data_IF_596691169417
#
_entry.id   IF_596691169417
#
_cell.length_a   1.000
_cell.length_b   1.000
_cell.length_c   1.000
_cell.angle_alpha   90.00
_cell.angle_beta   90.00
_cell.angle_gamma   90.00
#
_symmetry.space_group_name_H-M   'P 1'
#
loop_
_entity.id
_entity.type
_entity.pdbx_description
1 polymer ?
#
# COMPACT_ATOMS: atom_id res chain seq x y z
N UNK A 1 -31.63 -2.88 18.07
CA UNK A 1 -30.05 -3.14 18.56
C UNK A 1 -29.24 -3.98 17.65
N UNK A 2 -28.72 -3.58 16.63
CA UNK A 2 -28.24 -4.69 15.23
C UNK A 2 -27.04 -6.03 16.05
N UNK A 3 -27.51 -6.94 16.33
CA UNK A 3 -26.10 -7.61 17.31
C UNK A 3 -24.71 -7.83 15.84
N UNK A 4 -25.03 -7.50 14.67
CA UNK A 4 -23.65 -7.42 13.46
C UNK A 4 -22.72 -6.34 14.11
N UNK A 5 -23.30 -5.17 14.29
CA UNK A 5 -22.92 -4.36 14.74
C UNK A 5 -21.52 -4.11 15.76
N UNK A 6 -22.39 -4.67 16.95
CA UNK A 6 -21.68 -4.53 18.22
C UNK A 6 -20.82 -5.58 17.91
N UNK A 7 -20.51 -6.92 17.60
CA UNK A 7 -19.88 -7.57 17.08
C UNK A 7 -18.49 -7.06 15.74
N UNK A 8 -18.95 -6.57 15.10
CA UNK A 8 -17.60 -5.59 14.15
C UNK A 8 -17.14 -4.49 14.81
N UNK A 9 -17.37 -3.67 15.70
CA UNK A 9 -16.92 -3.17 16.85
C UNK A 9 -16.14 -3.68 17.89
N UNK A 10 -16.26 -4.74 18.46
CA UNK A 10 -15.66 -5.43 19.16
C UNK A 10 -14.61 -5.91 18.36
N UNK A 11 -14.22 -6.66 17.60
CA UNK A 11 -13.50 -7.10 16.55
C UNK A 11 -12.21 -5.93 16.11
N UNK A 12 -12.74 -4.82 16.06
CA UNK A 12 -11.74 -3.45 15.74
C UNK A 12 -11.30 -3.39 16.66
N UNK A 13 -12.05 -2.76 18.00
CA UNK A 13 -11.21 -2.52 19.08
C UNK A 13 -10.12 -3.06 19.71
N UNK A 14 -10.11 -4.78 19.49
CA UNK A 14 -9.46 -6.26 19.55
C UNK A 14 -8.11 -5.57 18.38
N UNK A 15 -8.47 -5.43 17.35
CA UNK A 15 -7.26 -5.63 15.99
C UNK A 15 -6.40 -3.85 16.95
N UNK A 16 -6.91 -3.24 16.93
CA UNK A 16 -6.38 -1.49 17.70
C UNK A 16 -5.36 -1.76 18.73
N UNK A 17 -6.02 -2.68 19.44
CA UNK A 17 -5.15 -3.10 20.49
C UNK A 17 -3.52 -4.01 20.33
N UNK A 18 -4.35 -5.00 19.89
CA UNK A 18 -2.82 -5.94 19.17
C UNK A 18 -2.07 -4.75 18.27
N UNK A 19 -2.64 -4.13 17.21
CA UNK A 19 -1.75 -3.40 16.38
C UNK A 19 -0.84 -2.29 17.34
N UNK A 20 -1.67 -1.11 18.32
CA UNK A 20 -0.54 -0.45 19.06
C UNK A 20 0.32 -1.23 19.80
N UNK A 21 0.05 -2.75 20.31
CA UNK A 21 0.94 -3.58 20.87
C UNK A 21 1.91 -3.57 19.61
N UNK A 22 1.76 -4.27 18.70
CA UNK A 22 2.92 -4.70 17.66
C UNK A 22 3.75 -3.21 17.26
N UNK A 23 3.15 -2.18 17.05
CA UNK A 23 4.13 -0.98 17.02
C UNK A 23 4.76 -0.60 18.29
N UNK A 24 4.35 -0.85 19.36
CA UNK A 24 5.39 -0.57 20.66
C UNK A 24 6.26 -1.54 20.85
N UNK A 25 5.79 -2.72 19.97
CA UNK A 25 7.47 -4.14 20.38
C UNK A 25 8.21 -3.56 19.09
N UNK A 26 7.90 -2.39 18.65
CA UNK A 26 8.55 -2.27 17.17
C UNK A 26 10.01 -1.22 18.09
N UNK A 27 9.60 -0.94 19.15
CA UNK A 27 10.25 0.22 19.59
C UNK A 27 10.05 1.91 19.33
N UNK A 28 8.32 1.67 19.00
CA UNK A 28 7.89 2.93 18.55
C UNK A 28 6.64 3.26 19.52
N UNK A 29 6.11 4.46 19.25
CA UNK A 29 4.83 5.33 19.76
C UNK A 29 4.65 6.60 19.08
N UNK A 30 3.36 6.89 19.59
CA UNK A 30 2.74 7.81 18.87
C UNK A 30 2.88 8.77 20.12
N UNK A 31 2.87 9.94 19.65
CA UNK A 31 2.89 10.94 20.86
C UNK A 31 1.42 11.56 21.22
N UNK A 32 1.45 12.61 22.20
CA UNK A 32 0.05 13.12 22.76
C UNK A 32 -0.33 14.35 21.36
N UNK A 33 1.13 14.81 20.45
CA UNK A 33 0.86 15.55 19.29
C UNK A 33 0.81 15.04 18.17
N UNK A 34 0.33 13.55 18.05
CA UNK A 34 0.26 12.79 17.05
C UNK A 34 1.62 12.51 15.78
N UNK A 35 2.72 12.48 16.67
CA UNK A 35 4.21 12.77 16.32
C UNK A 35 4.45 11.21 16.22
N UNK A 36 5.21 10.08 15.54
CA UNK A 36 5.62 9.12 15.61
C UNK A 36 7.40 9.22 16.39
N UNK A 37 7.66 8.73 16.81
CA UNK A 37 8.84 8.77 18.22
C UNK A 37 9.35 7.08 18.47
N UNK A 38 10.90 6.84 18.83
CA UNK A 38 10.77 5.77 19.49
C UNK A 38 10.63 5.73 20.90
N UNK A 39 10.04 4.73 21.21
CA UNK A 39 10.40 4.60 22.96
C UNK A 39 11.56 4.12 23.00
N UNK A 40 11.94 3.10 22.79
CA UNK A 40 13.56 2.68 23.03
C UNK A 40 14.04 2.39 20.89
N UNK A 41 15.50 3.03 21.52
CA UNK A 41 16.44 3.45 20.39
C UNK A 41 17.26 1.75 20.06
N UNK A 42 17.06 1.51 21.33
CA UNK A 42 18.24 0.24 21.42
C UNK A 42 17.28 -1.26 20.82
N UNK A 43 16.02 -1.28 21.07
CA UNK A 43 14.58 -2.41 20.61
C UNK A 43 14.69 -1.72 19.14
N UNK A 44 14.24 -0.66 18.63
CA UNK A 44 14.14 -0.30 17.09
C UNK A 44 15.75 -0.91 16.04
N UNK A 45 16.56 -0.90 16.91
CA UNK A 45 17.98 -0.87 16.19
C UNK A 45 18.05 -2.82 15.93
N UNK A 46 17.98 -3.18 16.90
CA UNK A 46 18.96 -4.53 17.39
C UNK A 46 17.21 -6.00 17.56
N UNK A 47 16.04 -5.01 17.52
CA UNK A 47 15.27 -5.93 17.83
C UNK A 47 14.91 -7.23 16.59
N UNK A 48 14.63 -8.61 16.64
CA UNK A 48 14.44 -9.50 15.07
C UNK A 48 12.98 -8.78 14.73
N UNK A 49 13.00 -8.37 13.68
CA UNK A 49 11.61 -8.42 12.55
C UNK A 49 11.07 -9.76 12.10
N UNK A 50 9.81 -9.85 12.38
CA UNK A 50 9.21 -11.43 11.67
C UNK A 50 9.17 -10.67 10.16
N UNK A 51 9.09 -11.31 9.29
CA UNK A 51 8.67 -10.82 8.16
C UNK A 51 7.90 -10.23 7.11
N UNK A 52 6.87 -10.25 7.99
CA UNK A 52 5.35 -10.29 7.66
C UNK A 52 5.25 -8.78 8.33
N UNK A 53 6.45 -8.49 9.59
CA UNK A 53 5.81 -7.31 10.43
C UNK A 53 6.74 -5.75 9.30
N UNK A 54 7.60 -6.48 8.53
CA UNK A 54 8.53 -5.36 7.75
C UNK A 54 7.98 -4.22 7.32
N UNK A 55 6.78 -4.29 6.58
CA UNK A 55 6.04 -2.99 5.83
C UNK A 55 5.65 -2.48 7.00
N UNK A 56 5.06 -2.74 8.28
CA UNK A 56 4.63 -1.96 9.52
C UNK A 56 6.08 -1.04 10.18
N UNK A 57 7.28 -2.28 10.20
CA UNK A 57 8.45 -1.53 10.83
C UNK A 57 8.91 -0.33 9.58
N UNK A 58 8.97 -0.57 8.61
CA UNK A 58 9.15 -0.07 7.41
C UNK A 58 8.35 1.64 7.48
N UNK A 59 7.52 1.33 7.44
CA UNK A 59 6.42 2.28 7.90
C UNK A 59 6.49 3.40 9.52
N UNK A 60 6.60 2.68 10.16
CA UNK A 60 6.96 3.09 11.71
C UNK A 60 8.21 3.67 11.68
N UNK A 61 9.52 3.22 11.09
CA UNK A 61 10.92 3.96 11.50
C UNK A 61 11.03 4.77 10.63
N UNK A 62 10.13 5.13 9.49
CA UNK A 62 10.26 5.97 8.03
C UNK A 62 9.64 7.24 8.49
N UNK A 63 8.92 6.81 9.13
CA UNK A 63 7.55 7.97 10.33
C UNK A 63 8.55 9.11 11.14
N UNK A 64 9.37 8.34 11.95
CA UNK A 64 10.42 9.09 12.56
C UNK A 64 11.59 9.68 11.98
N UNK A 65 12.60 8.76 11.23
CA UNK A 65 13.37 8.83 10.47
C UNK A 65 13.80 8.57 9.53
N UNK A 66 13.78 8.52 7.78
CA UNK A 66 13.66 7.60 6.60
C UNK A 66 15.12 7.13 6.83
N UNK A 67 16.43 7.69 7.05
CA UNK A 67 17.77 7.23 6.94
C UNK A 67 18.05 6.21 8.06
N UNK A 68 17.35 6.31 9.44
CA UNK A 68 17.16 5.05 10.00
C UNK A 68 16.58 4.12 9.36
N UNK A 69 15.41 4.17 8.82
CA UNK A 69 14.73 3.20 7.95
C UNK A 69 15.54 2.64 7.27
N UNK A 70 16.27 3.19 5.88
CA UNK A 70 16.81 2.42 5.15
C UNK A 70 18.13 2.06 5.91
N UNK A 71 18.59 2.44 6.50
CA UNK A 71 19.99 1.39 7.08
C UNK A 71 19.32 0.26 7.92
N UNK A 72 18.05 0.25 8.57
CA UNK A 72 17.68 -0.93 9.94
C UNK A 72 17.57 -1.96 8.48
N UNK A 73 16.47 -1.57 7.81
CA UNK A 73 16.14 -2.49 6.36
C UNK A 73 16.91 -2.14 5.14
N UNK A 74 18.14 -2.53 4.86
CA UNK A 74 18.78 -1.76 3.58
C UNK A 74 18.37 -2.81 2.56
N UNK A 75 18.11 -2.15 1.48
CA UNK A 75 17.84 -2.66 0.19
C UNK A 75 16.11 -3.07 0.00
N UNK A 76 15.26 -2.49 1.21
CA UNK A 76 13.60 -3.10 1.12
C UNK A 76 13.09 -1.34 0.10
N UNK A 77 12.57 -2.28 -1.22
CA UNK A 77 12.26 -1.57 -2.04
C UNK A 77 10.53 -1.28 -1.71
N UNK A 78 10.22 -0.74 -2.13
CA UNK A 78 8.37 0.05 -2.42
C UNK A 78 7.42 -1.49 -2.59
N UNK A 79 8.48 -1.88 -3.89
CA UNK A 79 7.53 -3.19 -4.51
C UNK A 79 8.02 -4.54 -3.42
N UNK A 80 8.80 -4.66 -2.77
CA UNK A 80 9.09 -5.63 -1.82
C UNK A 80 8.15 -5.42 -1.14
N UNK A 81 7.81 -4.54 -0.26
CA UNK A 81 6.60 -3.99 0.58
C UNK A 81 5.27 -4.11 0.49
N UNK A 82 4.79 -3.57 -0.92
CA UNK A 82 3.62 -4.20 -1.45
C UNK A 82 3.44 -5.41 -2.09
N UNK A 83 4.53 -6.42 -2.07
CA UNK A 83 4.42 -7.88 -1.86
C UNK A 83 4.27 -8.68 -1.21
N UNK A 84 4.27 -7.72 0.11
CA UNK A 84 4.39 -8.56 1.33
C UNK A 84 2.83 -7.81 1.83
N UNK A 85 2.04 -7.53 1.51
CA UNK A 85 0.23 -6.82 2.27
C UNK A 85 -0.23 -7.71 1.80
N UNK A 86 -0.15 -9.06 1.01
CA UNK A 86 -1.05 -9.84 0.75
C UNK A 86 -0.74 -11.38 1.91
N UNK A 87 0.67 -11.01 2.64
CA UNK A 87 1.13 -11.91 3.18
C UNK A 87 0.64 -11.13 5.05
N UNK A 88 0.00 -10.45 5.20
CA UNK A 88 -0.11 -9.47 6.12
C UNK A 88 -1.83 -10.33 6.51
N UNK A 89 -1.53 -10.27 8.42
CA UNK A 89 -2.58 -10.53 8.91
C UNK A 89 -3.67 -8.98 9.48
N UNK A 90 -4.46 -9.11 10.07
CA UNK A 90 -5.19 -8.51 10.16
C UNK A 90 -4.76 -7.21 11.26
N UNK A 91 -4.26 -7.57 12.37
CA UNK A 91 -2.99 -6.73 13.38
C UNK A 91 -2.29 -5.70 12.53
N UNK A 92 -1.56 -6.42 11.62
CA UNK A 92 -0.55 -6.27 10.59
C UNK A 92 -0.66 -5.08 9.89
N UNK A 93 -1.73 -5.58 9.42
CA UNK A 93 -2.97 -4.25 8.17
C UNK A 93 -3.15 -3.17 8.77
N UNK A 94 -3.78 -3.15 10.24
CA UNK A 94 -4.41 -2.61 11.45
C UNK A 94 -3.22 -1.28 11.48
N UNK A 95 -2.25 -1.86 11.89
CA UNK A 95 -1.04 -1.45 12.71
C UNK A 95 -0.31 -0.66 11.49
N UNK A 96 -0.51 -1.15 10.00
CA UNK A 96 0.24 0.28 9.10
C UNK A 96 -0.99 0.66 8.23
N UNK A 97 -2.54 0.74 9.17
CA UNK A 97 -3.21 1.85 8.40
C UNK A 97 -3.11 2.94 9.86
N UNK A 98 -2.67 2.64 10.98
CA UNK A 98 -2.64 3.55 12.07
C UNK A 98 -0.83 4.02 11.43
N UNK A 99 -0.20 3.56 11.22
CA UNK A 99 1.22 4.39 11.16
C UNK A 99 0.87 5.39 9.53
N UNK A 100 0.29 5.02 8.77
CA UNK A 100 0.26 6.58 7.59
C UNK A 100 -1.56 6.86 7.87
N UNK A 101 -2.03 7.27 9.44
CA UNK A 101 -2.85 7.99 9.60
C UNK A 101 -4.20 7.57 9.17
N UNK A 102 -4.49 6.70 8.41
CA UNK A 102 -5.92 5.70 7.84
C UNK A 102 -6.73 5.41 8.98
N UNK A 103 -7.70 5.25 8.81
CA UNK A 103 -8.61 4.40 9.59
C UNK A 103 -8.58 2.75 9.61
N UNK A 104 -8.34 2.40 10.68
CA UNK A 104 -8.43 0.78 11.27
C UNK A 104 -9.63 0.09 10.13
N UNK A 105 -8.64 -0.88 9.08
CA UNK A 105 -9.59 -1.41 8.32
C UNK A 105 -10.66 -1.85 9.08
N UNK A 106 -12.23 -2.01 8.74
CA UNK A 106 -13.06 -2.65 8.90
C UNK A 106 -13.09 -4.02 7.88
N UNK A 107 -13.11 -5.27 8.68
CA UNK A 107 -13.49 -6.63 7.65
C UNK A 107 -14.49 -7.72 7.93
N UNK A 108 -15.79 -6.70 7.53
CA UNK A 108 -17.09 -7.03 7.70
C UNK A 108 -17.40 -8.39 6.48
N UNK A 109 -16.79 -8.47 5.59
CA UNK A 109 -17.10 -9.42 4.75
C UNK A 109 -15.88 -9.02 3.20
N UNK A 110 -15.21 -10.42 2.97
CA UNK A 110 -14.73 -10.03 1.52
C UNK A 110 -15.32 -9.35 0.35
N UNK A 111 -16.62 -9.28 0.10
CA UNK A 111 -17.18 -8.64 -1.07
C UNK A 111 -17.20 -7.02 -0.46
N UNK A 112 -17.27 -6.24 0.85
CA UNK A 112 -17.45 -5.42 1.04
C UNK A 112 -15.77 -4.51 0.84
N UNK A 113 -15.19 -5.57 1.20
CA UNK A 113 -13.54 -5.05 1.45
C UNK A 113 -13.25 -5.06 -0.13
N UNK A 114 -12.86 -5.79 -1.26
CA UNK A 114 -13.29 -5.66 -1.97
C UNK A 114 -13.88 -4.75 -3.01
N UNK A 115 -15.12 -3.82 -2.61
CA UNK A 115 -15.27 -2.99 -3.12
C UNK A 115 -14.99 -1.61 -2.38
N UNK A 116 -14.62 -1.03 -1.10
CA UNK A 116 -13.83 -0.56 -0.47
C UNK A 116 -12.42 -0.25 -1.59
N UNK A 117 -11.69 -1.64 -1.44
CA UNK A 117 -10.60 -1.39 -1.95
C UNK A 117 -10.38 -1.01 -3.79
N UNK A 118 -11.26 -1.53 -4.20
CA UNK A 118 -11.86 -0.79 -5.89
C UNK A 118 -11.97 0.75 -5.56
N UNK A 119 -13.15 0.82 -4.96
CA UNK A 119 -13.49 2.23 -4.79
C UNK A 119 -12.00 2.97 -4.53
N UNK A 120 -11.41 2.70 -3.27
CA UNK A 120 -9.71 3.53 -3.50
C UNK A 120 -9.28 3.05 -4.92
N UNK A 121 -8.50 2.28 -4.87
CA UNK A 121 -7.81 2.26 -6.03
C UNK A 121 -8.55 3.01 -7.84
N UNK A 122 -9.51 3.23 -7.80
CA UNK A 122 -9.91 4.17 -8.97
C UNK A 122 -9.91 5.93 -8.33
N UNK A 123 -10.36 5.95 -7.07
CA UNK A 123 -9.70 7.37 -6.55
C UNK A 123 -8.28 7.38 -6.34
N UNK A 124 -7.13 6.89 -6.33
CA UNK A 124 -6.47 7.05 -6.45
C UNK A 124 -5.66 7.49 -8.18
N UNK A 125 -6.33 6.71 -8.97
CA UNK A 125 -6.32 7.30 -10.44
C UNK A 125 -6.55 8.55 -10.79
N UNK A 126 -7.72 8.34 -10.40
CA UNK A 126 -8.49 9.79 -10.77
C UNK A 126 -7.67 11.21 -9.93
N UNK A 127 -7.43 11.02 -8.61
CA UNK A 127 -6.72 12.10 -7.97
C UNK A 127 -5.27 12.31 -8.40
N UNK A 128 -4.49 11.46 -9.02
CA UNK A 128 -2.88 11.68 -9.34
C UNK A 128 -3.15 11.39 -10.58
N UNK A 129 -4.45 11.49 -11.68
CA UNK A 129 -3.84 11.55 -12.78
C UNK A 129 -3.48 10.24 -13.76
N UNK A 130 -3.52 8.88 -13.05
CA UNK A 130 -2.68 7.81 -13.73
C UNK A 130 -3.63 7.32 -14.84
N UNK A 131 -4.82 8.11 -15.59
CA UNK A 131 -5.24 7.02 -16.75
C UNK A 131 -4.36 6.95 -18.18
N UNK A 132 -2.63 7.60 -18.25
CA UNK A 132 -1.86 7.02 -18.96
C UNK A 132 -1.23 5.69 -18.64
N UNK A 133 -1.41 4.78 -17.17
CA UNK A 133 -1.23 3.68 -16.73
C UNK A 133 -2.27 2.49 -16.72
N UNK A 134 -3.39 3.51 -16.20
CA UNK A 134 -4.13 2.25 -15.64
C UNK A 134 -5.71 2.66 -16.88
N UNK A 135 -6.89 1.78 -17.26
CA UNK A 135 -7.86 1.72 -18.09
C UNK A 135 -9.12 1.22 -17.51
N UNK A 136 -10.56 1.55 -17.75
CA UNK A 136 -11.47 0.70 -17.52
C UNK A 136 -11.61 -0.16 -18.67
N UNK A 137 -12.01 -1.47 -18.17
CA UNK A 137 -12.24 -2.39 -18.89
C UNK A 137 -13.63 -3.03 -18.23
N UNK A 138 -14.13 -3.99 -19.10
CA UNK A 138 -15.31 -4.25 -18.68
C UNK A 138 -15.02 -5.64 -17.06
N UNK A 139 -15.11 -5.68 -16.32
CA UNK A 139 -15.23 -7.08 -15.41
C UNK A 139 -15.38 -7.99 -15.68
N UNK A 140 -14.44 -9.38 -15.50
CA UNK A 140 -15.08 -10.27 -14.85
C UNK A 140 -16.22 -10.90 -13.82
N UNK A 141 -16.88 -11.33 -14.08
CA UNK A 141 -17.94 -11.52 -13.17
C UNK A 141 -18.20 -9.85 -12.33
N UNK A 142 -19.18 -10.16 -10.85
CA UNK A 142 -19.65 -8.93 -10.12
C UNK A 142 -19.00 -8.53 -9.30
N UNK A 143 -17.52 -8.66 -8.74
CA UNK A 143 -16.89 -9.11 -7.43
C UNK A 143 -16.10 -7.74 -7.20
N UNK A 144 -16.81 -6.25 -7.11
CA UNK A 144 -15.88 -5.16 -6.47
C UNK A 144 -15.23 -4.36 -7.83
N UNK A 145 -15.19 -3.07 -7.58
CA UNK A 145 -15.02 -2.33 -9.01
C UNK A 145 -13.34 -2.63 -9.02
N UNK A 146 -12.58 -3.01 -8.35
CA UNK A 146 -10.97 -3.22 -8.81
C UNK A 146 -11.00 -4.37 -10.11
N UNK A 147 -11.56 -5.05 -10.26
CA UNK A 147 -11.87 -5.78 -11.52
C UNK A 147 -11.90 -4.78 -12.47
N UNK A 148 -12.46 -3.55 -12.99
CA UNK A 148 -12.78 -3.22 -13.92
C UNK A 148 -11.15 -2.23 -14.35
N UNK A 149 -10.54 -2.14 -13.42
CA UNK A 149 -9.54 -1.48 -13.72
C UNK A 149 -8.39 -2.60 -13.99
N UNK A 150 -7.12 -1.79 -15.27
CA UNK A 150 -6.67 -2.99 -16.02
C UNK A 150 -5.40 -1.74 -16.19
N UNK A 151 -3.99 -2.63 -15.88
CA UNK A 151 -3.08 -1.61 -16.94
C UNK A 151 -2.99 -1.26 -18.21
N UNK A 152 -2.55 -0.21 -18.93
CA UNK A 152 -2.35 0.04 -20.19
C UNK A 152 -1.00 -0.83 -20.79
N UNK A 153 -1.96 -1.15 -22.27
CA UNK A 153 -1.04 -1.85 -22.56
C UNK A 153 -0.70 -3.40 -23.32
N UNK A 154 -1.88 -3.85 -22.65
CA UNK A 154 -2.53 -4.78 -22.97
C UNK A 154 -3.75 -5.27 -23.68
N UNK A 155 -4.22 -5.73 -25.29
CA UNK A 155 -5.11 -6.42 -25.73
C UNK A 155 -5.61 -7.86 -24.13
N UNK A 156 -7.11 -6.76 -23.46
CA UNK A 156 -7.30 -8.07 -22.61
C UNK A 156 -8.27 -9.02 -23.10
N UNK A 157 -8.65 -8.77 -24.25
CA UNK A 157 -9.19 -9.68 -24.62
C UNK A 157 -8.58 -11.02 -25.51
N UNK A 158 -7.30 -10.88 -26.54
CA UNK A 158 -6.33 -11.32 -26.91
C UNK A 158 -5.46 -11.93 -26.22
N UNK A 159 -5.05 -11.21 -24.52
CA UNK A 159 -4.29 -11.48 -23.90
C UNK A 159 -2.59 -11.24 -24.47
N UNK A 160 -2.78 -10.12 -25.43
CA UNK A 160 -1.50 -9.95 -26.12
C UNK A 160 -0.90 -8.75 -25.86
N UNK A 161 0.19 -8.36 -25.63
CA UNK A 161 0.80 -7.06 -25.28
C UNK A 161 0.71 -6.42 -26.76
N UNK A 162 0.38 -4.98 -26.57
CA UNK A 162 0.19 -3.46 -28.26
C UNK A 162 1.63 -2.70 -27.74
N UNK A 163 2.73 -2.90 -28.60
CA UNK A 163 3.80 -2.64 -27.97
C UNK A 163 3.72 -0.86 -28.35
N UNK A 164 3.18 -0.21 -28.68
CA UNK A 164 3.13 1.12 -29.33
C UNK A 164 2.38 1.50 -27.96
N UNK A 165 1.36 0.89 -27.24
CA UNK A 165 0.25 1.72 -25.83
C UNK A 165 1.38 1.12 -24.50
N UNK A 166 2.44 0.31 -24.47
CA UNK A 166 3.18 0.04 -23.40
C UNK A 166 4.34 1.13 -23.45
N UNK A 167 5.12 1.56 -24.83
CA UNK A 167 5.88 2.51 -25.12
C UNK A 167 5.18 4.12 -24.61
N UNK A 168 3.99 4.18 -24.86
CA UNK A 168 3.38 4.88 -24.40
C UNK A 168 3.24 5.79 -22.72
N UNK A 169 2.58 4.40 -22.27
CA UNK A 169 2.40 4.16 -20.23
C UNK A 169 4.15 4.12 -20.21
N UNK A 170 5.32 3.66 -20.72
CA UNK A 170 6.27 4.05 -19.95
C UNK A 170 7.24 5.56 -20.47
N UNK A 171 6.70 5.88 -21.48
CA UNK A 171 7.17 7.48 -22.06
C UNK A 171 6.53 8.43 -20.62
N UNK A 172 5.22 8.42 -20.29
CA UNK A 172 4.34 8.62 -19.23
C UNK A 172 4.18 8.56 -18.14
N UNK A 173 5.03 7.32 -17.41
CA UNK A 173 5.56 6.75 -16.31
C UNK A 173 7.20 8.02 -16.21
N UNK A 174 7.73 7.58 -16.57
CA UNK A 174 9.03 8.29 -16.78
C UNK A 174 9.11 9.93 -16.54
N UNK A 175 8.00 10.37 -16.87
CA UNK A 175 7.38 11.72 -16.85
C UNK A 175 6.61 12.20 -15.73
N UNK A 176 6.03 11.24 -14.74
CA UNK A 176 5.09 11.76 -13.52
C UNK A 176 6.46 11.93 -12.44
N UNK A 177 5.32 12.62 -11.79
CA UNK A 177 5.46 13.36 -10.43
C UNK A 177 6.00 12.33 -9.30
N UNK A 178 7.42 12.02 -8.45
CA UNK A 178 6.94 10.79 -7.41
C UNK A 178 6.30 10.08 -6.71
N UNK A 179 5.00 11.20 -6.24
CA UNK A 179 3.94 10.58 -5.66
C UNK A 179 3.30 9.97 -6.71
N UNK A 180 3.34 10.33 -8.23
CA UNK A 180 2.69 9.05 -8.82
C UNK A 180 3.03 8.19 -9.30
N UNK A 181 4.58 8.09 -9.22
CA UNK A 181 5.24 7.24 -9.45
C UNK A 181 5.04 5.46 -8.56
N UNK A 182 4.98 6.22 -7.08
CA UNK A 182 4.97 5.15 -6.06
C UNK A 182 3.37 4.74 -6.67
N UNK A 183 2.25 5.92 -6.34
CA UNK A 183 0.88 5.07 -6.94
C UNK A 183 1.27 3.89 -8.15
N UNK A 184 1.05 4.24 -9.08
CA UNK A 184 1.52 3.61 -9.94
C UNK A 184 1.88 2.33 -9.76
N UNK A 185 3.34 2.29 -9.13
CA UNK A 185 4.02 1.06 -8.37
C UNK A 185 3.38 0.14 -7.43
N UNK A 186 2.40 1.09 -7.14
CA UNK A 186 1.64 0.32 -5.86
C UNK A 186 0.51 -0.69 -6.42
N UNK A 187 -0.17 0.12 -7.34
CA UNK A 187 -1.15 -0.55 -8.26
C UNK A 187 -0.80 -1.31 -8.90
N UNK A 188 0.42 -1.31 -9.47
CA UNK A 188 0.59 -2.58 -10.73
C UNK A 188 0.84 -3.69 -9.83
N UNK A 189 1.68 -3.30 -9.02
CA UNK A 189 2.28 -4.69 -7.99
C UNK A 189 1.32 -5.24 -7.08
N UNK A 190 0.52 -4.62 -7.02
CA UNK A 190 -0.71 -5.45 -5.80
C UNK A 190 -1.76 -6.09 -7.31
N UNK A 191 -1.92 -5.57 -8.64
CA UNK A 191 -2.52 -6.29 -9.49
C UNK A 191 -1.56 -7.11 -10.37
N UNK A 192 -0.43 -7.18 -10.40
CA UNK A 192 0.39 -8.12 -10.93
C UNK A 192 0.76 -9.46 -9.69
N UNK A 193 0.55 -8.94 -8.20
CA UNK A 193 1.26 -10.08 -7.41
C UNK A 193 2.45 -10.80 -7.75
N UNK A 194 3.33 -10.59 -8.67
CA UNK A 194 4.74 -10.96 -9.37
C UNK A 194 5.29 -9.71 -9.63
N UNK A 195 6.59 -10.35 -10.11
CA UNK A 195 7.36 -9.59 -11.33
C UNK A 195 6.91 -8.90 -12.34
N UNK A 196 7.40 -7.81 -12.08
CA UNK A 196 7.17 -7.04 -13.29
C UNK A 196 8.02 -7.38 -14.75
N UNK A 197 7.39 -7.86 -15.71
CA UNK A 197 8.49 -8.23 -16.72
C UNK A 197 7.84 -7.61 -17.94
N UNK A 198 6.70 -6.84 -18.06
CA UNK A 198 5.99 -6.51 -19.27
C UNK A 198 5.73 -4.53 -18.83
N UNK A 199 5.16 -4.33 -17.97
CA UNK A 199 4.61 -3.13 -17.80
C UNK A 199 5.96 -1.87 -18.18
N UNK A 200 6.60 -1.51 -16.71
CA UNK A 200 7.72 -1.00 -15.99
C UNK A 200 9.06 -1.05 -16.59
N UNK A 201 9.24 -1.81 -17.66
CA UNK A 201 10.63 -2.28 -18.14
C UNK A 201 11.37 -1.02 -19.12
N UNK A 202 12.49 -1.39 -19.58
CA UNK A 202 13.42 -0.49 -20.27
C UNK A 202 13.65 0.61 -19.38
N UNK A 203 13.82 0.50 -18.74
CA UNK A 203 14.68 1.92 -17.72
C UNK A 203 13.68 2.91 -17.07
N UNK A 204 12.63 2.55 -16.58
CA UNK A 204 11.64 2.89 -15.89
C UNK A 204 12.00 2.78 -14.61
N UNK A 205 12.07 4.31 -13.87
CA UNK A 205 12.44 4.48 -12.37
C UNK A 205 11.55 3.22 -11.25
N UNK A 206 11.99 2.29 -11.47
CA UNK A 206 10.93 1.31 -10.53
C UNK A 206 11.62 1.10 -9.02
N UNK A 207 12.89 1.10 -9.30
CA UNK A 207 13.97 0.90 -7.72
C UNK A 207 13.96 1.69 -6.73
N UNK A 208 12.77 2.27 -6.46
CA UNK A 208 12.17 3.10 -4.84
C UNK A 208 12.38 2.81 -3.89
N UNK A 209 13.15 3.01 -3.03
CA UNK A 209 13.17 2.63 -1.74
C UNK A 209 12.03 2.39 -0.26
N UNK A 210 11.57 1.87 -0.23
CA UNK A 210 10.56 1.92 0.69
C UNK A 210 10.35 3.11 1.84
N UNK A 211 11.17 3.47 2.28
CA UNK A 211 11.56 4.27 3.27
C UNK A 211 11.39 5.93 2.14
N UNK A 212 12.23 6.08 1.03
CA UNK A 212 11.62 6.97 0.23
C UNK A 212 10.51 7.16 -0.07
N UNK A 213 10.09 6.36 -0.35
CA UNK A 213 8.33 5.94 -0.69
C UNK A 213 7.53 7.11 0.36
N UNK A 214 7.43 6.05 0.79
CA UNK A 214 6.60 6.40 2.60
C UNK A 214 7.10 8.05 2.67
N UNK A 215 8.33 8.52 2.91
CA UNK A 215 8.53 9.89 3.16
C UNK A 215 7.69 10.73 1.99
N UNK A 216 8.37 10.51 0.49
CA UNK A 216 7.12 11.17 -0.53
C UNK A 216 5.52 11.18 -0.54
N UNK A 217 5.16 10.22 0.11
CA UNK A 217 4.07 9.90 0.41
C UNK A 217 3.31 10.78 1.65
N UNK A 218 4.08 11.08 2.75
CA UNK A 218 3.75 11.72 3.71
C UNK A 218 4.24 13.65 3.80
N UNK A 219 4.89 14.02 2.71
CA UNK A 219 5.54 14.84 1.88
C UNK A 219 4.26 15.68 1.61
N UNK A 220 3.05 14.78 0.80
CA UNK A 220 1.89 15.26 0.35
C UNK A 220 1.04 15.63 1.17
N UNK A 221 1.03 14.60 2.72
CA UNK A 221 -0.06 14.72 3.67
C UNK A 221 -1.02 13.86 3.64
N UNK A 222 -1.74 13.70 2.45
CA UNK A 222 -3.45 13.12 1.67
C UNK A 222 -2.61 11.47 1.62
N UNK A 223 -1.96 11.31 0.23
CA UNK A 223 -1.21 10.52 -0.28
C UNK A 223 -0.79 9.28 0.55
N UNK A 224 -0.27 9.86 1.53
CA UNK A 224 0.33 8.81 2.72
C UNK A 224 -1.23 8.20 3.32
N UNK A 225 -2.46 8.81 3.72
CA UNK A 225 -3.62 8.28 4.53
C UNK A 225 -4.11 7.28 3.22
N UNK A 226 -4.32 8.07 2.16
CA UNK A 226 -5.09 7.54 1.01
C UNK A 226 -4.08 5.56 0.74
N UNK A 227 -3.05 6.02 0.47
CA UNK A 227 -2.23 4.58 0.34
C UNK A 227 -1.83 3.75 1.22
N UNK A 228 -1.69 4.32 2.61
CA UNK A 228 -2.66 3.04 3.17
C UNK A 228 -3.54 2.74 3.75
N UNK A 229 -4.95 3.61 3.52
CA UNK A 229 -6.06 3.11 3.21
C UNK A 229 -6.31 1.83 2.26
N UNK A 230 -5.64 1.95 0.69
CA UNK A 230 -5.29 0.96 0.45
C UNK A 230 -4.96 -0.11 0.18
N UNK A 231 -3.75 -0.34 0.73
CA UNK A 231 -3.26 -1.12 1.21
C UNK A 231 -3.79 -2.27 2.22
N UNK A 232 -4.28 -1.40 3.49
CA UNK A 232 -4.83 -1.78 4.50
C UNK A 232 -6.18 -3.26 4.09
N UNK A 233 -6.78 -2.60 3.06
CA UNK A 233 -8.20 -2.82 2.97
C UNK A 233 -7.75 -3.76 1.07
N UNK A 234 -6.67 -4.54 0.77
CA UNK A 234 -5.97 -5.35 -0.39
C UNK A 234 -7.10 -6.29 -0.71
N UNK A 235 -7.68 -6.87 -1.10
CA UNK A 235 -8.73 -7.56 -1.64
C UNK A 235 -8.61 -8.95 -2.35
N UNK A 236 -6.88 -8.45 -2.62
CA UNK A 236 -6.99 -9.56 -3.90
C UNK A 236 -7.02 -8.63 -5.18
N UNK A 237 -6.68 -9.20 -6.04
CA UNK A 237 -7.01 -9.09 -7.44
C UNK A 237 -6.99 -10.45 -8.64
#
# INVERSE_FOLDING_TARGET
MNPLKNFEVRNSDEYVTKANTLINELGVYQTPTGTWAFTDMQTASSSRIHHSRTPVAAAAYAAIDPVFAAGRIPNYSLVDLVAKISCMDATELTALAIICGAEPPLFPSAAQRGEIFGEIAWQIVNDYGLESCFKQVRPYGDEGRHYTMRPQGIDYEQSKPIPELLKAMRKSYRTMEPVQRIMVLTLLHLYLQESDKIFLTGGCPTKISAAEALKVLRQDGQALKTWGHLVSHYAGW
#
